data_IF_737449575255
#
_entry.id   IF_737449575255
#
_cell.length_a   1.000
_cell.length_b   1.000
_cell.length_c   1.000
_cell.angle_alpha   90.00
_cell.angle_beta   90.00
_cell.angle_gamma   90.00
#
_symmetry.space_group_name_H-M   'P 1'
#
loop_
_entity.id
_entity.type
_entity.pdbx_description
1 polymer ?
#
# COMPACT_ATOMS: atom_id res chain seq x y z
N UNK A 1 12.36 8.95 -1.96
CA UNK A 1 10.49 8.41 -1.92
C UNK A 1 10.49 9.31 -3.36
N UNK A 2 10.06 8.20 -4.20
CA UNK A 2 9.20 8.28 -5.68
C UNK A 2 7.63 8.28 -5.64
N UNK A 3 6.78 8.88 -6.31
CA UNK A 3 5.61 8.71 -6.73
C UNK A 3 5.26 8.69 -8.01
N UNK A 4 5.20 7.55 -8.77
CA UNK A 4 4.67 7.87 -10.23
C UNK A 4 3.15 7.73 -10.25
N UNK A 5 2.38 8.81 -10.70
CA UNK A 5 1.40 8.76 -10.97
C UNK A 5 0.82 9.22 -12.13
N UNK A 6 -0.41 9.26 -13.18
CA UNK A 6 -0.89 9.72 -14.24
C UNK A 6 -2.27 10.29 -13.96
N UNK A 7 -2.82 10.44 -13.01
CA UNK A 7 -3.78 11.27 -11.85
C UNK A 7 -3.53 12.43 -11.79
N UNK A 8 -4.29 13.25 -11.99
CA UNK A 8 -3.91 14.54 -11.36
C UNK A 8 -5.77 15.11 -10.64
N UNK A 9 -5.52 16.11 -10.00
CA UNK A 9 -7.01 16.83 -9.29
C UNK A 9 -7.71 16.81 -10.30
N UNK A 10 -8.97 16.15 -9.63
CA UNK A 10 -10.22 15.92 -10.70
C UNK A 10 -10.32 15.46 -11.50
N UNK A 11 -9.35 14.50 -11.83
CA UNK A 11 -9.35 13.31 -12.84
C UNK A 11 -10.39 12.41 -12.49
N UNK A 12 -10.72 11.58 -13.20
CA UNK A 12 -11.86 10.66 -13.30
C UNK A 12 -11.43 9.68 -13.86
N UNK A 13 -11.22 7.89 -12.51
CA UNK A 13 -10.77 7.16 -13.34
C UNK A 13 -11.97 6.65 -14.28
N UNK A 14 -11.47 5.67 -15.27
CA UNK A 14 -11.84 4.99 -16.16
C UNK A 14 -12.42 3.89 -15.81
N UNK A 15 -13.69 2.92 -16.07
CA UNK A 15 -14.45 1.58 -15.69
C UNK A 15 -13.14 0.97 -16.37
N UNK A 16 -12.65 1.09 -17.45
CA UNK A 16 -12.35 0.45 -18.79
C UNK A 16 -10.76 0.15 -18.48
N UNK A 17 -10.38 0.36 -17.32
CA UNK A 17 -8.97 0.45 -17.23
C UNK A 17 -8.38 -0.20 -16.22
N UNK A 18 -7.12 -0.27 -16.05
CA UNK A 18 -6.69 -0.82 -14.57
C UNK A 18 -7.06 0.58 -13.39
N UNK A 19 -7.00 -0.77 -12.12
CA UNK A 19 -7.75 0.66 -11.04
C UNK A 19 -6.43 1.00 -10.63
N UNK A 20 -5.37 1.23 -11.04
CA UNK A 20 -4.34 1.30 -10.50
C UNK A 20 -3.78 3.18 -10.76
N UNK A 21 -4.12 4.20 -9.58
CA UNK A 21 -3.86 5.78 -9.94
C UNK A 21 -2.65 5.88 -9.49
N UNK A 22 -1.72 5.40 -9.03
CA UNK A 22 0.08 5.56 -8.50
C UNK A 22 0.64 4.36 -8.02
N UNK A 23 1.78 4.70 -8.42
CA UNK A 23 3.01 4.05 -7.44
C UNK A 23 3.44 4.64 -6.51
N UNK A 24 3.56 4.66 -5.15
CA UNK A 24 4.30 4.80 -4.09
C UNK A 24 5.74 3.97 -3.88
N UNK A 25 7.06 4.62 -3.85
CA UNK A 25 8.50 3.57 -3.80
C UNK A 25 9.04 4.30 -3.01
N UNK A 26 9.67 4.05 -2.16
CA UNK A 26 10.89 4.17 -0.84
C UNK A 26 11.67 3.79 -1.17
N UNK A 27 13.27 4.03 -0.99
CA UNK A 27 14.11 3.28 -0.82
C UNK A 27 14.82 3.80 -0.05
N UNK A 28 15.88 3.31 0.82
CA UNK A 28 16.76 3.24 2.16
C UNK A 28 17.96 2.77 2.08
N UNK A 29 18.90 2.86 3.37
CA UNK A 29 20.30 1.82 3.42
C UNK A 29 19.40 0.93 4.36
N UNK A 30 18.53 0.88 5.10
CA UNK A 30 17.93 -0.46 5.67
C UNK A 30 16.28 -0.91 5.46
N UNK A 31 16.00 -1.75 6.02
CA UNK A 31 14.69 -2.37 5.63
C UNK A 31 13.64 -1.44 6.96
N UNK A 32 14.23 -1.37 8.15
CA UNK A 32 13.67 -0.59 9.04
C UNK A 32 13.21 1.09 8.32
N UNK A 33 14.51 1.56 7.84
CA UNK A 33 14.34 2.86 7.18
C UNK A 33 13.64 2.81 5.90
N UNK A 34 13.56 1.94 5.63
CA UNK A 34 12.34 1.61 3.89
C UNK A 34 11.11 1.99 4.64
N UNK A 35 10.60 1.29 5.85
CA UNK A 35 9.06 0.42 6.08
C UNK A 35 9.15 1.61 6.93
N UNK A 36 10.00 2.40 7.87
CA UNK A 36 9.63 3.75 8.39
C UNK A 36 8.96 5.21 7.48
N UNK A 37 9.71 5.27 6.01
CA UNK A 37 9.69 5.78 5.04
C UNK A 37 8.40 5.67 4.63
N UNK A 38 7.93 4.35 4.03
CA UNK A 38 6.60 4.16 3.40
C UNK A 38 5.98 3.96 4.27
N UNK A 39 5.04 4.06 5.76
CA UNK A 39 4.58 4.08 7.07
C UNK A 39 3.92 5.71 6.95
N UNK A 40 5.09 6.68 6.65
CA UNK A 40 4.60 7.97 6.51
C UNK A 40 4.19 8.55 5.17
N UNK A 41 4.46 7.64 4.19
CA UNK A 41 4.33 7.77 3.11
C UNK A 41 2.95 7.78 2.78
N UNK A 42 2.04 6.75 3.51
CA UNK A 42 0.99 6.30 3.38
C UNK A 42 0.19 7.05 4.66
N UNK A 43 0.66 7.32 5.19
CA UNK A 43 -0.10 7.92 6.41
C UNK A 43 -0.75 9.26 5.58
N UNK A 44 0.09 10.66 5.11
CA UNK A 44 -0.30 11.25 4.36
C UNK A 44 -0.80 11.20 3.24
N UNK A 45 -0.67 10.28 2.54
CA UNK A 45 -1.61 10.13 1.16
C UNK A 45 -3.38 10.20 1.61
N UNK A 46 -3.44 10.91 0.57
CA UNK A 46 -5.32 11.37 0.95
C UNK A 46 -5.33 11.35 -0.59
N UNK A 47 -6.39 10.59 -0.62
CA UNK A 47 -7.37 10.30 -2.43
C UNK A 47 -8.73 10.40 -1.75
N UNK A 48 -9.96 10.82 -2.52
CA UNK A 48 -10.96 11.57 -2.32
C UNK A 48 -12.03 11.12 -3.35
N UNK A 49 -13.32 10.50 -3.27
CA UNK A 49 -13.74 10.72 -4.81
C UNK A 49 -14.12 8.81 -5.23
N UNK A 50 -12.99 8.09 -4.61
CA UNK A 50 -13.01 6.64 -4.55
C UNK A 50 -12.87 5.74 -3.65
N UNK A 51 -12.81 4.37 -3.80
CA UNK A 51 -12.18 3.77 -2.82
C UNK A 51 -10.65 2.99 -3.32
N UNK A 52 -9.89 2.81 -2.27
CA UNK A 52 -8.43 2.98 -2.44
C UNK A 52 -7.98 1.67 -1.37
N UNK A 53 -6.86 0.67 -2.06
CA UNK A 53 -6.29 -0.05 -0.89
C UNK A 53 -5.11 0.47 0.06
N UNK A 54 -5.41 1.91 0.19
CA UNK A 54 -4.44 2.40 1.18
C UNK A 54 -4.48 1.12 2.70
N UNK A 55 -5.44 1.56 3.10
CA UNK A 55 -5.73 0.49 4.45
C UNK A 55 -5.21 -0.32 4.51
N UNK A 56 -5.08 -1.02 3.13
CA UNK A 56 -4.71 -2.44 3.96
C UNK A 56 -3.34 -2.18 3.38
N UNK A 57 -2.75 -1.35 2.60
CA UNK A 57 -1.71 -1.40 2.61
C UNK A 57 -0.48 -0.87 4.06
N UNK A 58 -1.44 -0.08 4.71
CA UNK A 58 -1.03 0.54 5.81
C UNK A 58 -0.84 -1.07 6.98
N UNK A 59 -1.84 -1.58 6.97
CA UNK A 59 -2.56 -2.85 7.78
C UNK A 59 -0.91 -3.90 7.81
N UNK A 60 -0.64 -3.88 6.15
CA UNK A 60 0.27 -5.20 5.82
C UNK A 60 1.77 -4.54 6.23
N UNK A 61 2.04 -3.18 6.44
CA UNK A 61 3.37 -2.07 6.88
C UNK A 61 3.60 -2.64 8.60
N UNK A 62 2.41 -3.23 9.43
CA UNK A 62 2.16 -3.37 10.15
C UNK A 62 2.55 -4.52 10.93
N UNK A 63 2.23 -5.64 10.08
CA UNK A 63 2.01 -6.93 10.19
C UNK A 63 3.97 -7.30 10.39
N UNK A 64 4.19 -7.83 11.62
CA UNK A 64 5.68 -8.88 11.57
C UNK A 64 6.22 -9.94 11.14
N UNK A 65 5.30 -10.01 10.29
CA UNK A 65 6.04 -11.58 9.11
C UNK A 65 6.05 -10.42 7.90
N UNK A 66 5.63 -9.86 7.22
CA UNK A 66 5.49 -8.58 6.69
C UNK A 66 7.13 -7.93 6.79
N UNK A 67 7.04 -7.85 8.33
CA UNK A 67 7.91 -6.19 8.18
C UNK A 67 9.53 -7.11 8.35
N UNK A 68 9.29 -8.69 9.03
CA UNK A 68 10.87 -9.30 9.41
C UNK A 68 11.17 -9.65 7.70
N UNK A 69 10.46 -10.10 6.43
CA UNK A 69 10.80 -10.27 5.50
C UNK A 69 10.14 -11.87 5.25
N UNK A 70 9.41 -12.05 6.40
CA UNK A 70 9.20 -13.97 6.43
C UNK A 70 8.09 -14.72 5.40
N UNK A 71 7.56 -14.03 4.03
CA UNK A 71 6.74 -13.51 3.56
C UNK A 71 6.54 -14.90 1.93
N UNK A 72 5.85 -15.57 1.70
CA UNK A 72 5.66 -16.38 0.95
C UNK A 72 4.43 -15.79 -0.18
N UNK A 73 4.17 -16.21 -1.56
CA UNK A 73 3.04 -15.96 -2.16
C UNK A 73 1.52 -16.17 -1.82
N UNK A 74 1.62 -16.83 -0.75
CA UNK A 74 0.00 -17.40 0.05
C UNK A 74 0.09 -16.67 1.22
N UNK A 75 0.88 -15.77 1.27
CA UNK A 75 1.24 -14.94 2.96
C UNK A 75 0.01 -14.02 2.86
N UNK A 76 -0.36 -13.05 1.86
CA UNK A 76 -1.99 -12.40 2.05
C UNK A 76 -2.89 -12.76 1.86
N UNK A 77 -3.50 -14.11 1.60
CA UNK A 77 -4.29 -14.96 1.46
C UNK A 77 -4.64 -15.64 2.79
N UNK A 78 -3.67 -16.33 3.40
CA UNK A 78 -3.82 -16.57 5.26
C UNK A 78 -3.86 -15.69 5.97
N UNK A 79 -3.34 -14.19 5.71
CA UNK A 79 -3.35 -12.89 6.61
C UNK A 79 -4.57 -12.08 6.44
N UNK A 80 -5.34 -12.43 5.33
CA UNK A 80 -6.59 -11.74 5.29
C UNK A 80 -7.85 -12.67 5.96
N UNK A 81 -7.91 -14.48 6.17
CA UNK A 81 -8.34 -15.51 6.42
C UNK A 81 -8.54 -14.87 8.05
N UNK A 82 -7.21 -15.21 8.56
CA UNK A 82 -7.23 -14.48 10.07
C UNK A 82 -8.31 -13.47 10.39
N UNK A 83 -8.03 -12.56 9.68
CA UNK A 83 -8.64 -11.40 9.71
C UNK A 83 -9.81 -11.03 9.32
N UNK A 84 -10.67 -12.07 8.80
CA UNK A 84 -12.00 -11.82 8.27
C UNK A 84 -12.88 -12.67 9.03
N UNK A 85 -12.16 -13.66 10.03
CA UNK A 85 -12.90 -14.76 11.27
C UNK A 85 -13.88 -13.23 11.79
N UNK A 86 -14.38 -13.54 12.37
CA UNK A 86 -15.62 -12.92 13.31
C UNK A 86 -14.91 -12.66 15.05
#
# INVERSE_FOLDING_TARGET
>A
MRVDSHVSHGYRVPPYYDSMVAKVITHGASRDEVLARMRLALSEMHVEGISTNIALHRDILQDPVFCKGGMDIHHLERWLQTRSQP
#
